data_IF_416424427962
#
_entry.id   IF_416424427962
#
_cell.length_a   1.000
_cell.length_b   1.000
_cell.length_c   1.000
_cell.angle_alpha   90.00
_cell.angle_beta   90.00
_cell.angle_gamma   90.00
#
_symmetry.space_group_name_H-M   'P 1'
#
loop_
_entity.id
_entity.type
_entity.pdbx_description
1 polymer ?
#
# COMPACT_ATOMS: atom_id res chain seq x y z
N UNK A 1 -6.17 21.51 4.24
CA UNK A 1 -6.60 20.78 4.55
C UNK A 1 -5.61 19.80 5.36
N UNK A 2 -5.82 19.72 6.82
CA UNK A 2 -4.45 19.55 7.96
C UNK A 2 -3.72 18.02 7.12
N UNK A 3 -2.57 18.42 7.38
CA UNK A 3 -1.70 17.14 6.81
C UNK A 3 -1.46 16.43 8.28
N UNK A 4 -2.38 15.22 8.40
CA UNK A 4 -2.44 14.37 9.80
C UNK A 4 -0.96 13.45 9.34
N UNK A 5 0.11 14.05 10.17
CA UNK A 5 1.37 13.29 9.77
C UNK A 5 1.16 11.48 10.77
N UNK A 6 0.17 11.42 11.25
CA UNK A 6 0.40 10.41 12.22
C UNK A 6 -0.37 8.96 11.34
N UNK A 7 0.67 8.44 10.45
CA UNK A 7 0.64 7.19 9.89
C UNK A 7 1.06 6.79 10.93
N UNK A 8 0.72 5.21 11.82
CA UNK A 8 1.12 3.93 12.15
C UNK A 8 0.19 3.05 11.87
N UNK A 9 1.03 1.94 11.35
CA UNK A 9 0.93 0.56 10.96
C UNK A 9 1.66 -0.41 11.55
N UNK A 10 0.69 -1.51 11.83
CA UNK A 10 1.68 -2.66 12.37
C UNK A 10 1.69 -3.37 11.36
N UNK A 11 3.26 -3.47 10.99
CA UNK A 11 3.62 -4.50 9.95
C UNK A 11 4.07 -5.31 10.25
N UNK A 12 3.79 -6.81 9.58
CA UNK A 12 4.79 -8.23 10.00
C UNK A 12 5.98 -8.03 9.37
N UNK A 13 6.39 -8.84 10.32
CA UNK A 13 7.80 -8.92 10.06
C UNK A 13 8.97 -8.78 8.95
N UNK A 14 7.84 -9.72 8.11
CA UNK A 14 8.62 -9.84 6.30
C UNK A 14 8.30 -8.39 5.80
N UNK A 15 7.02 -7.13 5.73
CA UNK A 15 6.78 -6.43 5.57
C UNK A 15 7.71 -5.12 6.59
N UNK A 16 8.01 -5.32 7.26
CA UNK A 16 8.79 -4.51 8.39
C UNK A 16 10.25 -4.02 8.15
N UNK A 17 10.76 -5.34 7.46
CA UNK A 17 12.42 -5.70 6.78
C UNK A 17 11.99 -4.94 5.37
N UNK A 18 11.25 -5.34 4.35
CA UNK A 18 11.48 -4.68 3.30
C UNK A 18 11.15 -3.25 3.53
N UNK A 19 10.38 -2.89 4.55
CA UNK A 19 10.27 -1.38 4.75
C UNK A 19 11.05 -0.65 4.73
N UNK A 20 12.48 -1.31 5.42
CA UNK A 20 13.57 -0.51 5.93
C UNK A 20 14.30 0.44 4.86
N UNK A 21 14.07 -0.33 3.35
CA UNK A 21 14.51 -0.23 2.08
C UNK A 21 13.63 0.72 1.21
N UNK A 22 12.25 1.40 2.09
CA UNK A 22 11.29 2.01 1.01
C UNK A 22 11.94 3.37 0.86
N UNK A 23 11.40 3.80 -0.06
CA UNK A 23 11.46 5.05 -1.26
C UNK A 23 9.90 5.69 -1.13
N UNK A 24 9.97 7.31 -0.36
CA UNK A 24 8.44 7.56 -0.41
C UNK A 24 8.39 7.77 -2.27
N UNK A 25 7.10 7.43 -2.88
CA UNK A 25 6.08 7.83 -3.94
C UNK A 25 5.66 8.87 -3.87
N UNK A 26 4.59 8.96 -3.12
CA UNK A 26 3.68 10.08 -2.92
C UNK A 26 3.32 9.92 -1.89
N UNK A 27 2.00 11.13 -1.65
CA UNK A 27 0.43 10.97 -0.61
C UNK A 27 -0.61 11.07 -1.59
N UNK A 28 -1.69 10.10 -1.40
CA UNK A 28 -2.51 10.25 -1.87
C UNK A 28 -3.79 10.94 -0.71
N UNK A 29 -4.95 11.22 -1.00
CA UNK A 29 -5.98 11.23 -0.29
C UNK A 29 -6.26 10.49 1.33
N UNK A 30 -6.25 9.35 0.79
CA UNK A 30 -6.44 8.41 1.22
C UNK A 30 -5.52 7.63 2.56
N UNK A 31 -3.84 8.26 2.12
CA UNK A 31 -2.95 7.62 2.69
C UNK A 31 -1.14 7.92 1.58
N UNK A 32 -0.65 7.49 2.10
CA UNK A 32 1.04 7.51 2.07
C UNK A 32 1.35 6.50 1.32
N UNK A 33 2.17 6.34 0.25
CA UNK A 33 2.95 5.42 -0.54
C UNK A 33 4.15 5.12 -0.82
N UNK A 34 4.85 3.92 -0.31
CA UNK A 34 6.23 3.97 -0.86
C UNK A 34 6.51 2.75 -1.83
N UNK A 35 7.60 3.16 -2.31
CA UNK A 35 8.29 1.84 -3.34
C UNK A 35 8.79 0.66 -1.88
N UNK A 36 8.65 -0.55 -2.59
CA UNK A 36 9.34 -1.30 -1.62
C UNK A 36 10.34 -1.85 -2.33
N UNK A 37 11.54 -2.54 -1.94
CA UNK A 37 12.09 -3.55 -3.48
C UNK A 37 11.71 -4.92 -3.80
N UNK A 38 11.71 -4.87 -4.83
CA UNK A 38 11.26 -6.26 -5.80
C UNK A 38 9.90 -5.92 -6.79
N UNK A 39 9.76 -4.33 -6.94
CA UNK A 39 9.10 -3.79 -7.72
C UNK A 39 7.41 -4.25 -7.24
N UNK A 40 7.90 -3.98 -6.09
CA UNK A 40 6.26 -3.86 -4.78
C UNK A 40 6.35 -2.49 -4.67
N UNK A 41 5.33 -2.03 -4.05
CA UNK A 41 4.36 -0.61 -3.09
C UNK A 41 3.70 -1.02 -1.95
N UNK A 42 3.92 -0.41 -1.12
CA UNK A 42 3.21 -0.43 0.10
C UNK A 42 2.24 0.96 0.44
N UNK A 43 1.15 1.19 0.58
CA UNK A 43 0.04 1.88 0.66
C UNK A 43 -0.23 2.05 2.18
N UNK A 44 0.31 2.99 3.03
CA UNK A 44 -0.61 3.13 4.35
C UNK A 44 -1.64 4.19 4.36
N UNK A 45 -2.64 3.48 5.36
CA UNK A 45 -3.57 4.04 5.27
C UNK A 45 -3.80 4.93 6.53
N UNK A 46 -4.75 5.96 6.56
CA UNK A 46 -5.46 6.75 7.78
C UNK A 46 -6.43 6.03 8.80
N UNK A 47 -7.38 5.29 7.53
CA UNK A 47 -8.10 4.91 7.98
C UNK A 47 -8.53 3.29 7.56
N UNK A 48 -9.06 2.24 8.76
CA UNK A 48 -9.20 0.96 8.33
C UNK A 48 -9.76 0.59 7.21
N UNK A 49 -10.95 1.15 7.71
CA UNK A 49 -11.89 0.81 6.56
C UNK A 49 -11.97 1.33 5.23
N UNK A 50 -11.27 2.73 5.14
CA UNK A 50 -10.50 2.79 3.55
C UNK A 50 -9.49 1.73 3.20
N UNK A 51 -8.52 1.24 3.96
CA UNK A 51 -7.90 -0.19 3.69
C UNK A 51 -8.40 -1.76 3.44
N UNK A 52 -9.63 -1.93 3.91
CA UNK A 52 -10.47 -3.07 3.68
C UNK A 52 -11.19 -2.89 2.58
N UNK A 53 -11.86 -1.92 2.37
CA UNK A 53 -12.50 -1.63 1.07
C UNK A 53 -11.92 -1.71 0.06
N UNK A 54 -10.36 -1.20 -0.20
CA UNK A 54 -9.52 -1.29 -1.45
C UNK A 54 -8.91 -2.55 -1.30
N UNK A 55 -8.57 -3.03 0.12
CA UNK A 55 -8.23 -4.98 -0.41
C UNK A 55 -9.05 -5.50 -0.48
N UNK A 56 -10.43 -5.47 -0.50
CA UNK A 56 -11.38 -6.35 -1.18
C UNK A 56 -11.69 -6.14 -2.61
N UNK A 57 -11.64 -5.02 -2.80
CA UNK A 57 -11.85 -4.98 -4.37
C UNK A 57 -10.29 -5.48 -5.43
N UNK A 58 -9.23 -5.42 -4.58
CA UNK A 58 -8.11 -5.65 -4.83
C UNK A 58 -8.24 -7.00 -5.23
N UNK A 59 -8.78 -7.55 -4.21
CA UNK A 59 -8.53 -9.68 -3.54
C UNK A 59 -9.74 -10.12 -4.89
N UNK A 60 -11.05 -9.49 -5.02
CA UNK A 60 -11.69 -9.71 -6.18
C UNK A 60 -11.47 -9.52 -7.62
N UNK A 61 -10.70 -8.74 -7.37
CA UNK A 61 -9.88 -8.74 -9.02
C UNK A 61 -8.65 -9.03 -9.44
N UNK A 62 -8.27 -9.89 -8.33
CA UNK A 62 -6.72 -10.30 -8.25
C UNK A 62 -6.03 -11.32 -9.44
N UNK A 63 -7.30 -11.85 -10.14
CA UNK A 63 -7.03 -12.87 -11.22
C UNK A 63 -7.11 -11.84 -13.01
N UNK A 64 -7.21 -10.63 -12.78
CA UNK A 64 -7.41 -9.49 -13.48
C UNK A 64 -5.72 -9.15 -13.83
N UNK A 65 -5.10 -9.15 -15.34
CA UNK A 65 -3.72 -8.80 -14.96
C UNK A 65 -3.50 -7.66 -15.49
N UNK A 66 -4.57 -6.49 -15.53
CA UNK A 66 -4.58 -5.18 -15.31
C UNK A 66 -4.91 -4.25 -13.91
N UNK A 67 -4.74 -5.13 -13.10
CA UNK A 67 -5.03 -4.76 -11.59
C UNK A 67 -3.66 -5.14 -10.84
N UNK A 68 -3.33 -4.66 -9.84
CA UNK A 68 -1.90 -4.76 -9.50
C UNK A 68 -2.14 -6.08 -7.93
N UNK A 69 -1.30 -7.32 -8.31
CA UNK A 69 -1.67 -8.23 -7.38
C UNK A 69 -1.01 -7.69 -5.68
N UNK A 70 -1.84 -8.14 -4.79
CA UNK A 70 -1.97 -8.00 -3.45
C UNK A 70 -0.90 -9.05 -3.09
N UNK A 71 0.11 -8.80 -2.36
CA UNK A 71 1.13 -9.66 -1.52
C UNK A 71 0.79 -9.86 0.26
N UNK A 72 0.41 -8.75 0.61
CA UNK A 72 0.12 -8.72 1.98
C UNK A 72 -0.68 -7.04 2.37
N UNK A 73 -1.92 -7.88 3.57
CA UNK A 73 -2.96 -6.87 3.68
C UNK A 73 -2.59 -6.79 5.07
N UNK A 74 -2.62 -5.48 5.79
CA UNK A 74 -3.07 -5.05 7.41
C UNK A 74 -3.97 -4.52 7.45
N UNK A 75 -4.51 -4.22 8.88
CA UNK A 75 -5.63 -2.92 9.35
C UNK A 75 -5.23 -1.78 8.26
N UNK A 76 -3.77 -1.09 8.56
CA UNK A 76 -3.78 0.00 8.07
C UNK A 76 -2.88 -0.04 6.89
N UNK A 77 -2.51 -1.25 5.88
CA UNK A 77 -1.32 -1.00 4.65
C UNK A 77 -1.85 -2.29 4.17
N UNK A 78 -1.49 -1.96 2.53
CA UNK A 78 -1.84 -2.89 1.64
C UNK A 78 -0.26 -3.05 0.83
N UNK A 79 0.29 -4.34 0.65
CA UNK A 79 1.53 -4.81 0.14
C UNK A 79 1.10 -5.11 -1.33
N UNK A 80 1.30 -4.19 -2.61
CA UNK A 80 1.46 -4.65 -3.92
C UNK A 80 1.62 -4.54 -5.09
N UNK A 81 1.84 -5.02 -5.94
CA UNK A 81 2.52 -4.37 -7.41
C UNK A 81 2.51 -3.38 -7.88
N UNK A 82 4.16 -2.77 -7.41
CA UNK A 82 4.29 -1.37 -8.54
C UNK A 82 3.97 -0.94 -9.63
N UNK A 83 3.27 -0.38 -9.98
CA UNK A 83 2.45 0.11 -11.13
C UNK A 83 3.30 1.76 -11.58
N UNK A 84 3.72 1.61 -12.82
CA UNK A 84 5.11 3.15 -13.14
C UNK A 84 3.46 3.58 -14.49
N UNK A 85 3.68 4.55 -14.10
CA UNK A 85 2.81 5.78 -15.15
C UNK A 85 3.56 5.57 -16.34
N UNK A 86 3.12 5.40 -17.23
CA UNK A 86 3.41 6.30 -19.36
C UNK A 86 2.93 7.44 -18.96
N UNK A 87 3.66 8.92 -19.17
CA UNK A 87 3.32 9.67 -19.81
C UNK A 87 2.94 10.55 -21.08
#
# INVERSE_FOLDING_TARGET
MARTYAYSADFDAETEELFKGAVFLGEGHNGIVYELPGNKAIKIFQEVKCCKEEGDILKKVSRSKYFPRVYSTGNFYIVRDKVEGHR
#
